data_IF_352194739117
#
_entry.id   IF_352194739117
#
_cell.length_a   1.000
_cell.length_b   1.000
_cell.length_c   1.000
_cell.angle_alpha   90.00
_cell.angle_beta   90.00
_cell.angle_gamma   90.00
#
_symmetry.space_group_name_H-M   'P 1'
#
loop_
_entity.id
_entity.type
_entity.pdbx_description
1 polymer ?
#
# COMPACT_ATOMS: atom_id res chain seq x y z
N UNK A 1 -5.53 3.38 -16.42
CA UNK A 1 -3.92 3.75 -16.23
C UNK A 1 -3.72 4.21 -15.15
N UNK A 2 -4.46 5.11 -13.62
CA UNK A 2 -4.21 5.37 -12.16
C UNK A 2 -2.55 4.17 -11.78
N UNK A 3 -3.01 3.09 -12.17
CA UNK A 3 -2.15 2.30 -10.84
C UNK A 3 -0.95 2.97 -10.71
N UNK A 4 -0.18 2.72 -12.28
CA UNK A 4 1.22 3.04 -12.08
C UNK A 4 1.74 4.28 -11.32
N UNK A 5 0.93 5.52 -11.54
CA UNK A 5 1.46 6.57 -10.93
C UNK A 5 1.33 6.54 -9.29
N UNK A 6 -0.14 6.16 -8.95
CA UNK A 6 -0.40 5.78 -7.51
C UNK A 6 0.57 4.57 -6.67
N UNK A 7 1.14 3.91 -7.60
CA UNK A 7 2.09 2.98 -6.83
C UNK A 7 4.17 3.40 -6.70
N UNK A 8 4.16 4.13 -7.49
CA UNK A 8 5.69 4.45 -7.16
C UNK A 8 6.10 5.60 -5.75
N UNK A 9 5.11 6.29 -5.56
CA UNK A 9 5.22 6.43 -3.98
C UNK A 9 4.81 5.49 -3.02
N UNK A 10 4.12 4.36 -3.52
CA UNK A 10 3.60 3.51 -2.61
C UNK A 10 4.36 3.00 -1.05
N UNK A 11 5.79 2.55 -1.26
CA UNK A 11 6.39 2.41 0.13
C UNK A 11 6.37 3.68 0.99
N UNK A 12 6.56 4.97 0.61
CA UNK A 12 6.44 5.99 1.68
C UNK A 12 5.32 6.45 2.16
N UNK A 13 4.26 6.06 1.33
CA UNK A 13 2.67 6.19 2.24
C UNK A 13 1.85 5.44 2.89
N UNK A 14 2.77 4.36 3.36
CA UNK A 14 2.20 3.56 4.33
C UNK A 14 2.10 4.42 5.52
N UNK A 15 3.31 5.55 5.74
CA UNK A 15 2.92 6.16 7.00
C UNK A 15 1.58 7.62 7.19
N UNK A 16 1.51 8.01 5.39
CA UNK A 16 0.39 8.71 4.99
C UNK A 16 -0.83 8.57 5.58
N UNK A 17 -1.39 9.90 5.55
CA UNK A 17 -2.97 10.24 6.76
C UNK A 17 -4.26 9.25 5.95
N UNK A 18 -4.69 8.50 6.90
CA UNK A 18 -5.98 7.26 6.45
C UNK A 18 -7.11 7.79 5.35
N UNK A 19 -7.31 9.59 5.71
CA UNK A 19 -8.60 10.16 4.73
C UNK A 19 -7.54 9.82 3.42
N UNK A 20 -6.61 10.33 3.06
CA UNK A 20 -5.79 10.36 1.69
C UNK A 20 -6.03 8.74 1.17
N UNK A 21 -5.74 7.49 2.08
CA UNK A 21 -6.03 5.97 1.89
C UNK A 21 -7.31 5.94 1.16
N UNK A 22 -8.06 6.67 1.76
CA UNK A 22 -9.63 6.28 1.87
C UNK A 22 -10.12 6.90 0.78
N UNK A 23 -9.65 8.18 0.47
CA UNK A 23 -9.66 8.82 -0.56
C UNK A 23 -9.38 7.84 -1.75
N UNK A 24 -7.88 7.56 -2.32
CA UNK A 24 -7.91 6.64 -3.28
C UNK A 24 -8.45 5.35 -3.44
N UNK A 25 -9.09 4.71 -2.50
CA UNK A 25 -9.68 3.41 -2.46
C UNK A 25 -11.16 3.57 -2.70
N UNK A 26 -11.82 4.85 -2.89
CA UNK A 26 -13.20 4.89 -3.09
C UNK A 26 -12.92 5.55 -4.87
N UNK A 27 -11.84 5.39 -4.85
CA UNK A 27 -11.36 6.12 -6.54
C UNK A 27 -11.76 4.41 -6.96
N UNK A 28 -10.60 3.58 -6.40
CA UNK A 28 -10.47 1.87 -7.12
C UNK A 28 -12.11 1.85 -7.22
N UNK A 29 -12.74 1.79 -5.93
CA UNK A 29 -14.20 0.64 -5.85
C UNK A 29 -15.05 1.66 -6.78
N UNK A 30 -15.39 2.65 -7.42
CA UNK A 30 -16.01 3.46 -8.48
C UNK A 30 -15.41 2.84 -9.44
N UNK A 31 -14.29 2.77 -9.91
CA UNK A 31 -13.61 2.39 -11.07
C UNK A 31 -13.51 0.45 -11.53
N UNK A 32 -13.85 -0.36 -10.15
CA UNK A 32 -14.05 -1.68 -10.42
C UNK A 32 -15.52 -1.35 -10.88
N UNK A 33 -16.51 -0.77 -10.34
CA UNK A 33 -17.87 -0.79 -10.37
C UNK A 33 -18.05 -0.61 -11.38
N UNK A 34 -17.54 0.45 -12.48
CA UNK A 34 -17.59 0.86 -13.58
C UNK A 34 -17.70 -0.26 -14.67
N UNK A 35 -16.09 -1.03 -14.29
CA UNK A 35 -15.78 -1.98 -15.12
C UNK A 35 -16.77 -2.95 -15.18
N UNK A 36 -17.04 -3.43 -13.44
CA UNK A 36 -18.10 -5.10 -13.62
C UNK A 36 -19.82 -4.46 -14.21
N UNK A 37 -19.67 -3.70 -14.62
CA UNK A 37 -20.95 -3.12 -14.82
C UNK A 37 -22.19 -3.14 -13.73
N UNK A 38 -21.85 -2.80 -12.52
CA UNK A 38 -22.35 -3.36 -11.28
C UNK A 38 -23.38 -2.86 -10.68
N UNK A 39 -24.73 -2.88 -10.24
CA UNK A 39 -25.43 -1.32 -9.93
C UNK A 39 -25.66 -1.25 -8.73
N UNK A 40 -25.54 0.03 -8.06
CA UNK A 40 -24.87 0.38 -6.59
C UNK A 40 -25.32 -0.29 -5.34
N UNK A 41 -26.14 -1.19 -5.35
CA UNK A 41 -26.96 -1.91 -4.53
C UNK A 41 -26.00 -2.85 -3.49
N UNK A 42 -25.20 -3.46 -4.47
CA UNK A 42 -24.07 -4.78 -4.90
C UNK A 42 -23.07 -4.26 -3.81
N UNK A 43 -22.77 -4.79 -2.96
CA UNK A 43 -21.44 -4.36 -1.96
C UNK A 43 -20.20 -4.49 -2.70
N UNK A 44 -19.14 -3.46 -2.66
CA UNK A 44 -18.07 -2.94 -3.17
C UNK A 44 -17.27 -4.47 -2.79
N UNK A 45 -17.19 -5.11 -1.57
CA UNK A 45 -16.51 -6.37 -1.26
C UNK A 45 -16.61 -7.51 -1.84
N UNK A 46 -17.91 -7.61 -2.38
CA UNK A 46 -18.39 -8.89 -3.02
C UNK A 46 -17.86 -8.91 -4.36
N UNK A 47 -18.05 -7.49 -5.09
CA UNK A 47 -17.25 -7.31 -6.43
C UNK A 47 -15.86 -7.37 -6.42
N UNK A 48 -14.92 -6.40 -5.74
CA UNK A 48 -13.64 -7.10 -5.17
C UNK A 48 -13.11 -8.72 -5.25
N UNK A 49 -13.86 -9.23 -4.52
CA UNK A 49 -13.80 -10.55 -4.22
C UNK A 49 -14.26 -11.64 -5.44
N UNK A 50 -15.21 -11.11 -6.12
CA UNK A 50 -15.54 -11.82 -7.70
C UNK A 50 -13.87 -11.32 -8.67
N UNK A 51 -13.87 -10.19 -8.49
CA UNK A 51 -12.51 -10.13 -9.55
C UNK A 51 -11.28 -10.48 -9.09
N UNK A 52 -10.96 -11.25 -7.85
CA UNK A 52 -10.14 -11.38 -6.65
C UNK A 52 -9.05 -10.08 -6.58
N UNK A 53 -9.33 -8.61 -6.62
CA UNK A 53 -8.81 -7.79 -5.98
C UNK A 53 -8.89 -6.97 -5.19
N UNK A 54 -6.92 -7.23 -4.70
CA UNK A 54 -6.93 -6.06 -3.49
C UNK A 54 -7.41 -5.05 -2.88
N UNK A 55 -7.62 -4.70 -2.20
CA UNK A 55 -7.66 -3.08 -1.64
C UNK A 55 -6.60 -2.32 -2.37
N UNK A 56 -6.22 -1.15 -2.06
CA UNK A 56 -5.11 -0.45 -2.31
C UNK A 56 -4.27 -0.57 -1.24
N UNK A 57 -4.93 -0.45 -0.10
CA UNK A 57 -3.56 -0.20 1.65
C UNK A 57 -3.08 -2.32 1.11
N UNK A 58 -3.65 -3.37 1.14
CA UNK A 58 -3.04 -4.65 0.87
C UNK A 58 -2.34 -4.39 -0.22
N UNK A 59 -2.62 -3.89 -1.62
CA UNK A 59 -1.77 -3.57 -2.06
C UNK A 59 -0.48 -3.08 -2.30
N UNK A 60 -0.50 -1.87 -1.08
CA UNK A 60 0.52 -0.54 -1.43
C UNK A 60 1.48 -1.63 0.18
N UNK A 61 0.89 -1.84 0.96
CA UNK A 61 1.85 -2.59 1.90
C UNK A 61 2.48 -3.94 1.00
N UNK A 62 2.30 -4.94 0.02
CA UNK A 62 2.64 -5.84 -0.79
C UNK A 62 3.95 -5.19 -1.01
N UNK A 63 3.89 -4.25 -2.20
CA UNK A 63 4.64 -3.20 -2.58
C UNK A 63 5.96 -3.00 -1.76
N UNK A 64 5.58 -2.92 -0.41
CA UNK A 64 6.61 -1.65 0.47
C UNK A 64 7.27 -2.88 0.58
N UNK A 65 6.82 -3.99 0.96
CA UNK A 65 7.61 -4.96 1.80
C UNK A 65 8.33 -5.61 1.28
N UNK A 66 8.21 -5.51 -0.31
CA UNK A 66 8.90 -6.26 -1.24
C UNK A 66 10.01 -5.19 -1.53
N UNK A 67 9.52 -3.85 -1.33
CA UNK A 67 10.72 -2.34 -1.84
C UNK A 67 11.85 -2.98 -0.24
N UNK A 68 10.79 -3.20 1.03
CA UNK A 68 11.95 -3.42 2.42
C UNK A 68 12.68 -4.47 2.37
N UNK A 69 12.64 -5.41 1.59
CA UNK A 69 13.05 -6.87 1.02
C UNK A 69 13.71 -6.87 0.62
N UNK A 70 13.90 -6.12 -0.55
CA UNK A 70 15.05 -5.74 -1.45
C UNK A 70 16.07 -4.72 -1.35
N UNK A 71 15.92 -4.13 0.24
CA UNK A 71 17.17 -2.94 0.76
C UNK A 71 17.60 -4.08 1.44
N UNK A 72 17.38 -4.63 2.45
CA UNK A 72 17.82 -5.77 3.42
C UNK A 72 18.64 -6.49 2.70
N UNK A 73 18.19 -7.18 1.12
CA UNK A 73 19.00 -7.95 1.04
C UNK A 73 20.16 -7.62 -0.24
N UNK A 74 20.19 -6.24 -0.44
CA UNK A 74 21.07 -5.40 -1.48
C UNK A 74 22.76 -5.47 -0.86
N UNK A 75 23.28 -5.98 -1.34
CA UNK A 75 24.67 -5.54 -1.73
C UNK A 75 25.33 -4.18 -2.16
N UNK A 76 24.89 -3.51 -1.86
CA UNK A 76 25.46 -2.52 -2.00
C UNK A 76 25.32 -1.64 -0.80
N UNK A 77 26.56 -1.22 -0.36
CA UNK A 77 27.73 -0.34 0.62
C UNK A 77 26.81 0.64 1.04
N UNK A 78 26.34 1.60 0.39
CA UNK A 78 25.67 2.93 0.33
C UNK A 78 24.08 2.63 1.81
N UNK A 79 23.65 1.43 0.96
CA UNK A 79 22.33 0.85 1.84
C UNK A 79 22.60 0.09 3.00
N UNK A 80 23.81 -0.59 3.13
CA UNK A 80 24.22 -1.09 4.29
C UNK A 80 24.85 -0.03 5.48
N UNK A 81 25.52 0.63 4.99
CA UNK A 81 26.13 1.89 5.80
C UNK A 81 24.79 2.48 6.88
N UNK A 82 23.38 2.33 5.92
CA UNK A 82 22.53 3.11 7.09
C UNK A 82 22.10 2.20 7.70
N UNK A 83 21.99 3.02 9.12
CA UNK A 83 21.65 2.47 10.40
C UNK A 83 20.59 1.93 10.89
N UNK A 84 20.40 0.58 10.96
CA UNK A 84 19.43 -0.24 11.07
C UNK A 84 18.32 0.52 12.62
N UNK A 85 17.46 0.45 12.46
CA UNK A 85 16.43 0.54 13.48
C UNK A 85 15.45 -0.29 13.45
N UNK A 86 15.03 -0.01 14.71
CA UNK A 86 13.75 -1.07 15.12
C UNK A 86 12.23 -0.68 14.93
N UNK A 87 11.75 -1.01 14.12
CA UNK A 87 10.83 -0.70 13.85
C UNK A 87 9.40 -0.68 14.24
N UNK A 88 9.61 -1.60 15.50
CA UNK A 88 8.72 -1.40 16.27
C UNK A 88 8.78 -1.03 17.69
N UNK A 89 9.67 0.28 17.73
CA UNK A 89 10.02 1.07 18.35
C UNK A 89 9.41 2.49 18.33
N UNK A 90 8.67 2.80 20.15
CA UNK A 90 7.65 4.09 20.01
C UNK A 90 8.41 5.32 19.14
N UNK A 91 9.64 5.46 19.22
CA UNK A 91 10.50 6.75 18.27
C UNK A 91 10.17 6.53 16.88
N UNK A 92 9.99 5.05 16.55
CA UNK A 92 10.06 5.05 14.55
C UNK A 92 8.60 4.98 14.19
N UNK A 93 7.48 5.37 15.40
CA UNK A 93 6.01 4.72 14.67
C UNK A 93 5.37 5.39 13.39
N UNK A 94 6.20 6.91 13.32
CA UNK A 94 6.05 7.20 11.93
C UNK A 94 5.94 7.32 10.73
N UNK A 95 7.39 5.91 10.58
CA UNK A 95 8.17 5.55 9.93
C UNK A 95 7.52 4.82 8.53
N UNK A 96 7.57 4.75 7.63
CA UNK A 96 6.51 3.90 6.53
C UNK A 96 6.85 2.40 7.22
N UNK A 97 7.96 1.66 7.57
CA UNK A 97 8.14 0.60 7.44
C UNK A 97 7.46 -0.15 8.87
N UNK A 98 7.31 0.83 10.09
CA UNK A 98 6.61 0.29 10.97
C UNK A 98 5.24 0.23 10.72
N UNK A 99 4.42 0.75 10.08
CA UNK A 99 3.03 0.14 9.26
C UNK A 99 3.06 -0.58 8.72
N UNK A 100 3.79 -1.50 8.41
CA UNK A 100 4.11 -3.03 8.55
C UNK A 100 3.81 -3.66 9.43
N UNK A 101 4.13 -3.34 10.54
CA UNK A 101 4.16 -3.98 12.14
C UNK A 101 3.15 -3.11 12.89
N UNK A 102 2.10 -3.28 12.46
CA UNK A 102 1.09 -2.60 13.21
C UNK A 102 -0.31 -3.88 12.97
#
# INVERSE_FOLDING_TARGET
MLRPLISYASPVWGAAAKVHMQTLERLQNLTVRLIARQPWYIRNSNIRKDLCLPTIQEYFQKIAEKAFRKVDASDNTAIQNIPAYDPRSNRNRRRPRAALHR
#
